data_IF_308145845695
#
_entry.id   IF_308145845695
#
_cell.length_a   1.000
_cell.length_b   1.000
_cell.length_c   1.000
_cell.angle_alpha   90.00
_cell.angle_beta   90.00
_cell.angle_gamma   90.00
#
_symmetry.space_group_name_H-M   'P 1'
#
loop_
_entity.id
_entity.type
_entity.pdbx_description
1 polymer ?
#
# COMPACT_ATOMS: atom_id res chain seq x y z
N UNK A 1 -20.27 -20.93 -1.03
CA UNK A 1 -19.56 -20.35 -1.59
C UNK A 1 -19.67 -18.45 -1.27
N UNK A 2 -21.23 -18.20 -1.14
CA UNK A 2 -21.77 -17.04 -1.03
C UNK A 2 -21.28 -16.36 0.12
N UNK A 3 -20.58 -16.82 1.54
CA UNK A 3 -20.35 -16.38 3.03
C UNK A 3 -19.08 -15.99 2.47
N UNK A 4 -18.15 -16.35 1.62
CA UNK A 4 -16.34 -16.02 1.55
C UNK A 4 -16.65 -14.58 0.91
N UNK A 5 -17.56 -14.58 -0.23
CA UNK A 5 -17.87 -13.09 -1.22
C UNK A 5 -18.25 -11.63 0.00
N UNK A 6 -18.81 -12.04 0.74
CA UNK A 6 -19.50 -11.05 1.75
C UNK A 6 -18.18 -10.65 2.91
N UNK A 7 -17.56 -11.61 3.36
CA UNK A 7 -16.27 -11.48 4.16
C UNK A 7 -15.61 -10.73 3.06
N UNK A 8 -14.49 -11.30 2.24
CA UNK A 8 -13.60 -10.77 1.08
C UNK A 8 -13.87 -9.56 0.81
N UNK A 9 -15.47 -8.93 0.65
CA UNK A 9 -15.30 -7.44 0.64
C UNK A 9 -15.77 -6.70 1.44
N UNK A 10 -16.00 -7.17 2.82
CA UNK A 10 -16.07 -6.61 4.18
C UNK A 10 -15.02 -6.56 4.24
N UNK A 11 -13.50 -7.70 4.51
CA UNK A 11 -12.63 -7.16 4.76
C UNK A 11 -11.64 -5.93 4.11
N UNK A 12 -11.92 -6.07 2.62
CA UNK A 12 -10.85 -5.49 1.65
C UNK A 12 -11.74 -3.87 2.02
N UNK A 13 -12.80 -3.66 1.92
CA UNK A 13 -13.69 -2.36 2.19
C UNK A 13 -12.92 -1.87 3.63
N UNK A 14 -13.21 -2.52 5.00
CA UNK A 14 -12.46 -2.17 6.03
C UNK A 14 -11.35 -1.86 6.15
N UNK A 15 -10.06 -2.33 4.94
CA UNK A 15 -8.45 -1.87 4.65
C UNK A 15 -8.76 -0.57 3.89
N UNK A 16 -9.69 -0.56 3.29
CA UNK A 16 -9.27 0.56 2.57
C UNK A 16 -10.05 1.97 3.40
N UNK A 17 -11.41 1.68 4.22
CA UNK A 17 -11.78 2.87 5.02
C UNK A 17 -11.15 3.36 6.14
N UNK A 18 -9.90 2.20 6.73
CA UNK A 18 -8.34 2.57 7.56
C UNK A 18 -8.25 3.49 7.20
N UNK A 19 -7.87 3.69 6.07
CA UNK A 19 -6.96 4.99 5.31
C UNK A 19 -7.23 5.74 5.30
N UNK A 20 -8.98 6.09 5.32
CA UNK A 20 -9.79 7.01 4.87
C UNK A 20 -9.97 7.83 6.27
N UNK A 21 -9.80 6.71 7.48
CA UNK A 21 -10.53 7.31 8.77
C UNK A 21 -8.47 7.70 9.42
N UNK A 22 -7.01 7.49 8.83
CA UNK A 22 -6.15 7.98 9.09
C UNK A 22 -6.20 8.99 8.67
N UNK A 23 -6.68 9.55 6.95
CA UNK A 23 -6.41 11.14 6.46
C UNK A 23 -7.49 12.01 7.19
N UNK A 24 -8.58 11.41 8.10
CA UNK A 24 -9.26 11.94 8.63
C UNK A 24 -8.90 12.65 9.77
N UNK A 25 -8.01 11.79 10.52
CA UNK A 25 -7.45 12.11 11.91
C UNK A 25 -6.62 13.25 11.94
N UNK A 26 -5.61 12.99 10.91
CA UNK A 26 -4.77 14.56 10.58
C UNK A 26 -5.88 16.08 11.00
N UNK A 27 -7.03 16.08 10.43
CA UNK A 27 -8.23 17.23 11.13
C UNK A 27 -8.08 17.68 12.50
N UNK A 28 -7.80 16.62 13.56
CA UNK A 28 -7.39 16.74 14.79
C UNK A 28 -6.12 16.77 14.95
N UNK A 29 -5.19 16.59 14.52
CA UNK A 29 -3.22 17.00 15.04
C UNK A 29 -3.08 18.32 14.49
N UNK A 30 -3.07 18.96 15.63
CA UNK A 30 -2.61 20.63 15.54
C UNK A 30 -1.21 20.91 15.25
N UNK A 31 -0.07 19.51 15.44
CA UNK A 31 0.98 19.60 15.41
C UNK A 31 1.79 18.29 14.34
N UNK A 32 2.59 18.59 13.75
CA UNK A 32 3.44 17.65 12.68
C UNK A 32 4.20 17.36 13.65
N UNK A 33 4.73 16.02 14.24
CA UNK A 33 5.96 15.90 14.79
C UNK A 33 6.68 15.07 13.55
N UNK A 34 7.46 15.10 12.31
CA UNK A 34 8.19 14.55 11.79
C UNK A 34 8.74 12.97 12.48
N UNK A 35 9.20 13.47 13.74
CA UNK A 35 9.19 11.81 14.50
C UNK A 35 8.33 10.84 14.83
N UNK A 36 6.91 11.57 14.99
CA UNK A 36 5.75 10.42 14.75
C UNK A 36 5.08 9.75 13.27
N UNK A 37 5.20 11.06 12.33
CA UNK A 37 5.16 10.72 10.93
C UNK A 37 6.35 9.49 10.61
N UNK A 38 7.44 9.49 10.83
CA UNK A 38 8.55 8.47 10.54
C UNK A 38 8.34 7.66 11.55
N UNK A 39 8.11 7.16 11.87
CA UNK A 39 7.82 6.15 13.43
C UNK A 39 6.67 5.54 12.55
N UNK A 40 5.35 6.22 12.24
CA UNK A 40 4.88 5.66 11.83
C UNK A 40 4.89 4.58 10.24
N UNK A 41 5.70 5.40 9.33
CA UNK A 41 5.72 5.15 7.99
C UNK A 41 6.96 3.89 8.16
N UNK A 42 8.09 3.64 9.56
CA UNK A 42 8.94 3.06 9.54
C UNK A 42 8.08 1.56 10.20
N UNK A 43 6.98 1.69 11.11
CA UNK A 43 6.03 0.99 11.20
C UNK A 43 5.28 0.05 10.01
N UNK A 44 4.43 1.25 9.48
CA UNK A 44 3.87 0.17 8.25
C UNK A 44 5.01 -0.55 7.34
N UNK A 45 5.60 -0.22 6.84
CA UNK A 45 6.81 -0.64 6.28
C UNK A 45 7.22 -1.99 6.39
N UNK A 46 7.64 -1.95 8.20
CA UNK A 46 8.19 -3.41 8.70
C UNK A 46 6.64 -4.39 8.71
N UNK A 47 5.47 -3.60 9.17
CA UNK A 47 4.56 -4.76 9.11
C UNK A 47 4.18 -5.22 7.54
N UNK A 48 4.53 -4.48 6.58
CA UNK A 48 4.18 -4.97 4.85
C UNK A 48 4.93 -5.96 4.30
N UNK A 49 6.56 -5.72 5.30
CA UNK A 49 8.04 -6.42 4.73
C UNK A 49 7.53 -7.68 5.44
N UNK A 50 6.87 -7.95 6.53
CA UNK A 50 6.83 -8.98 7.36
C UNK A 50 5.86 -10.09 7.18
N UNK A 51 4.83 -9.32 6.26
CA UNK A 51 3.48 -10.11 5.64
C UNK A 51 3.95 -10.44 3.96
N UNK A 52 5.18 -9.68 3.17
CA UNK A 52 5.13 -10.13 2.74
C UNK A 52 5.93 -11.54 2.38
N UNK A 53 7.11 -11.45 2.82
CA UNK A 53 8.11 -12.60 3.44
C UNK A 53 7.23 -13.73 4.33
N UNK A 54 6.66 -13.53 5.36
CA UNK A 54 6.30 -14.41 6.17
C UNK A 54 4.89 -15.00 5.81
N UNK A 55 3.98 -14.45 5.47
CA UNK A 55 2.65 -14.79 5.31
C UNK A 55 2.64 -15.08 3.73
N UNK A 56 2.63 -14.30 2.80
CA UNK A 56 2.28 -13.96 1.28
C UNK A 56 3.35 -15.53 0.29
N UNK A 57 4.43 -15.08 1.02
CA UNK A 57 5.75 -16.27 0.85
C UNK A 57 5.43 -17.55 0.69
N UNK A 58 5.02 -17.84 2.27
CA UNK A 58 4.84 -19.00 2.65
C UNK A 58 3.56 -19.93 2.11
N UNK A 59 2.46 -19.23 2.13
CA UNK A 59 1.13 -19.51 1.54
C UNK A 59 1.42 -19.86 0.36
N UNK A 60 1.94 -18.81 -1.00
CA UNK A 60 2.45 -18.98 -2.20
C UNK A 60 3.11 -20.85 -2.60
N UNK A 61 4.48 -20.95 -1.22
CA UNK A 61 5.35 -21.53 -1.01
C UNK A 61 4.14 -23.36 -1.23
N UNK A 62 3.41 -22.73 -0.83
CA UNK A 62 2.52 -24.16 0.08
C UNK A 62 1.34 -24.31 -0.67
N UNK A 63 0.96 -23.56 -1.69
CA UNK A 63 -0.02 -23.57 -2.84
C UNK A 63 0.99 -24.46 -4.62
N UNK A 64 2.25 -23.61 -4.30
CA UNK A 64 2.74 -24.33 -5.21
C UNK A 64 3.87 -25.43 -5.28
N UNK A 65 3.51 -26.08 -4.26
CA UNK A 65 4.55 -26.74 -3.75
C UNK A 65 6.18 -26.99 -3.75
N UNK A 66 6.36 -25.66 -4.14
CA UNK A 66 7.78 -25.15 -4.48
C UNK A 66 8.24 -23.86 -4.05
N UNK A 67 9.09 -23.88 -2.64
CA UNK A 67 9.71 -22.77 -2.09
C UNK A 67 10.76 -21.93 -3.70
N UNK A 68 11.21 -23.16 -4.42
CA UNK A 68 11.73 -21.96 -5.39
C UNK A 68 11.54 -21.29 -6.44
N UNK A 69 10.21 -22.08 -6.87
CA UNK A 69 8.83 -21.40 -7.71
C UNK A 69 8.21 -20.09 -7.12
N UNK A 70 7.94 -20.20 -5.38
CA UNK A 70 7.73 -18.87 -5.04
C UNK A 70 8.80 -17.93 -4.92
N UNK A 71 9.76 -17.96 -4.54
CA UNK A 71 11.42 -17.40 -4.55
C UNK A 71 11.32 -16.18 -5.89
N UNK A 72 11.15 -17.51 -7.04
CA UNK A 72 11.24 -16.81 -8.33
C UNK A 72 10.01 -15.84 -8.02
N UNK A 73 8.67 -15.98 -8.38
CA UNK A 73 7.28 -15.33 -8.49
C UNK A 73 7.48 -13.43 -7.58
N UNK A 74 8.18 -14.13 -6.26
CA UNK A 74 8.43 -12.76 -5.42
C UNK A 74 9.25 -12.16 -6.22
N UNK A 75 10.73 -12.32 -6.85
CA UNK A 75 11.56 -11.80 -7.28
C UNK A 75 11.22 -11.39 -8.58
N UNK A 76 10.76 -11.96 -9.10
CA UNK A 76 9.70 -11.38 -10.79
C UNK A 76 8.62 -9.98 -10.06
N UNK A 77 8.26 -10.09 -9.10
CA UNK A 77 7.73 -8.66 -7.88
C UNK A 77 8.75 -8.08 -8.17
N UNK A 78 9.13 -8.24 -7.57
CA UNK A 78 10.66 -6.90 -7.35
C UNK A 78 11.16 -6.43 -8.45
N UNK A 79 11.43 -7.14 -9.06
CA UNK A 79 11.83 -6.72 -10.52
C UNK A 79 11.01 -5.61 -11.28
N UNK A 80 9.31 -6.43 -11.73
CA UNK A 80 8.35 -5.26 -11.71
C UNK A 80 8.34 -4.25 -11.19
N UNK A 81 8.40 -4.15 -9.96
CA UNK A 81 7.95 -3.10 -8.39
C UNK A 81 9.35 -1.89 -9.76
N UNK A 82 10.32 -2.45 -9.93
CA UNK A 82 12.15 -1.87 -9.86
C UNK A 82 11.97 -0.88 -11.33
N UNK A 83 11.38 -2.23 -12.46
CA UNK A 83 10.86 -0.90 -13.66
C UNK A 83 9.98 -0.30 -13.83
N UNK A 84 8.64 -0.59 -12.86
CA UNK A 84 7.75 0.78 -12.31
C UNK A 84 8.10 1.60 -11.98
N UNK A 85 9.23 1.88 -11.14
CA UNK A 85 9.64 3.19 -10.28
C UNK A 85 10.32 3.65 -11.37
N UNK A 86 11.61 2.71 -12.37
CA UNK A 86 12.30 3.33 -13.09
C UNK A 86 11.22 3.87 -14.44
N UNK A 87 10.40 3.68 -15.02
CA UNK A 87 9.47 4.22 -15.85
C UNK A 87 8.89 5.71 -15.20
N UNK A 88 8.26 5.30 -13.83
CA UNK A 88 7.51 6.36 -12.91
C UNK A 88 9.32 7.81 -13.00
N UNK A 89 10.39 7.47 -12.46
CA UNK A 89 11.31 8.24 -12.36
C UNK A 89 11.43 9.19 -13.73
N UNK A 90 11.23 8.57 -14.75
CA UNK A 90 11.49 8.55 -16.25
C UNK A 90 10.57 9.62 -16.28
N UNK A 91 9.75 9.91 -16.35
CA UNK A 91 8.05 10.54 -16.69
C UNK A 91 7.99 11.63 -15.55
N UNK A 92 8.81 11.33 -14.90
CA UNK A 92 8.92 13.20 -13.98
C UNK A 92 10.50 13.01 -13.69
N UNK A 93 11.62 12.84 -14.46
CA UNK A 93 12.87 13.65 -14.56
C UNK A 93 13.04 14.50 -15.53
N UNK A 94 11.92 14.27 -16.26
CA UNK A 94 11.76 15.29 -17.48
C UNK A 94 11.77 17.22 -16.62
N UNK A 95 11.37 17.13 -15.32
CA UNK A 95 10.39 17.94 -14.25
C UNK A 95 11.65 17.67 -12.89
N UNK A 96 12.81 17.07 -13.10
CA UNK A 96 13.74 16.94 -11.50
C UNK A 96 14.55 18.10 -10.69
N UNK A 97 14.91 18.66 -11.39
CA UNK A 97 15.93 19.97 -10.48
C UNK A 97 14.42 21.29 -9.58
N UNK A 98 13.57 20.44 -9.74
CA UNK A 98 12.41 21.22 -9.62
C UNK A 98 11.55 20.30 -8.36
N UNK A 99 12.34 19.25 -7.79
CA UNK A 99 11.50 18.18 -6.80
C UNK A 99 11.83 18.81 -5.40
N UNK A 100 13.08 19.16 -5.00
CA UNK A 100 13.50 20.03 -3.98
C UNK A 100 13.13 21.00 -3.53
N UNK A 101 12.87 21.58 -4.58
CA UNK A 101 12.07 23.08 -4.83
C UNK A 101 10.54 22.58 -5.28
N UNK A 102 9.96 21.57 -5.07
CA UNK A 102 8.48 20.89 -5.95
C UNK A 102 7.90 20.63 -4.67
N UNK A 103 8.22 20.44 -3.66
CA UNK A 103 7.43 20.62 -2.44
C UNK A 103 7.72 21.80 -1.43
N UNK A 104 8.53 22.59 -1.88
CA UNK A 104 8.73 24.00 -1.95
C UNK A 104 8.03 25.28 -2.74
N UNK A 105 7.44 24.85 -4.07
CA UNK A 105 6.92 25.46 -4.91
C UNK A 105 5.59 25.33 -5.29
N UNK A 106 5.33 23.75 -4.84
CA UNK A 106 3.66 23.44 -4.35
C UNK A 106 2.80 24.09 -3.89
N UNK A 107 3.85 24.05 -2.50
CA UNK A 107 3.53 25.24 -1.52
C UNK A 107 3.25 26.42 -1.50
N UNK A 108 3.44 26.96 -3.13
CA UNK A 108 3.40 28.40 -3.66
C UNK A 108 2.36 28.69 -4.73
N UNK A 109 2.11 27.73 -5.23
CA UNK A 109 1.06 27.71 -6.57
C UNK A 109 -0.06 26.73 -6.90
N UNK A 110 0.22 25.68 -6.28
CA UNK A 110 -0.97 24.43 -6.50
C UNK A 110 -2.05 25.25 -5.41
N UNK A 111 -3.27 25.14 -6.34
CA UNK A 111 -4.53 25.50 -5.42
C UNK A 111 -4.60 24.05 -4.95
N UNK A 112 -4.67 24.22 -3.06
CA UNK A 112 -5.00 23.55 -2.69
C UNK A 112 -5.42 22.08 -2.57
N UNK A 113 -6.60 22.11 -3.35
CA UNK A 113 -7.81 21.26 -3.80
C UNK A 113 -6.68 20.16 -4.93
N UNK A 114 -6.02 20.73 -5.59
CA UNK A 114 -5.40 20.10 -6.83
C UNK A 114 -4.32 18.86 -5.85
N UNK A 115 -3.24 19.82 -5.12
CA UNK A 115 -2.30 18.60 -4.60
C UNK A 115 -3.26 17.89 -3.61
N UNK A 116 -4.43 17.98 -3.00
CA UNK A 116 -4.99 17.05 -2.07
C UNK A 116 -5.52 15.68 -3.36
N UNK A 117 -6.05 16.21 -4.35
CA UNK A 117 -6.73 15.40 -5.44
C UNK A 117 -5.30 14.49 -5.80
N UNK A 118 -4.15 14.81 -6.41
CA UNK A 118 -3.18 14.02 -6.89
C UNK A 118 -2.93 13.34 -5.50
N UNK A 119 -2.86 13.53 -4.30
CA UNK A 119 -2.36 12.65 -3.03
C UNK A 119 -3.30 11.56 -2.80
N UNK A 120 -4.47 11.81 -3.19
CA UNK A 120 -5.68 10.71 -2.78
C UNK A 120 -5.71 9.59 -3.85
N UNK A 121 -5.69 10.38 -5.86
CA UNK A 121 -5.07 9.00 -6.63
C UNK A 121 -3.70 8.58 -6.60
N UNK A 122 -3.02 9.15 -6.17
CA UNK A 122 -1.89 8.54 -5.76
C UNK A 122 -1.85 6.94 -4.29
N UNK A 123 -2.21 7.46 -3.31
CA UNK A 123 -2.92 6.75 -2.44
C UNK A 123 -3.66 5.54 -2.94
N UNK A 124 -4.71 6.16 -4.04
CA UNK A 124 -6.10 5.00 -3.91
C UNK A 124 -5.44 4.00 -5.24
N UNK A 125 -3.91 4.34 -6.16
CA UNK A 125 -3.21 3.47 -7.07
C UNK A 125 -2.61 2.40 -6.29
N UNK A 126 -1.78 3.03 -4.93
CA UNK A 126 -1.36 1.87 -3.90
C UNK A 126 -2.16 1.46 -3.20
N UNK A 127 -3.22 1.49 -2.56
CA UNK A 127 -3.61 0.53 -2.32
C UNK A 127 -4.57 0.05 -2.89
N UNK A 128 -4.74 -0.02 -4.15
CA UNK A 128 -5.57 -1.14 -4.97
C UNK A 128 -5.10 -2.61 -5.32
N UNK A 129 -3.75 -2.60 -5.10
CA UNK A 129 -3.45 -3.92 -5.10
C UNK A 129 -3.08 -4.74 -3.72
N UNK A 130 -3.04 -4.07 -2.86
CA UNK A 130 -3.41 -4.35 -1.63
C UNK A 130 -5.06 -4.86 -1.12
N UNK A 131 -5.76 -4.33 -1.75
CA UNK A 131 -7.51 -4.42 -1.70
C UNK A 131 -7.48 -6.01 -2.59
N UNK A 132 -6.87 -5.74 -3.92
CA UNK A 132 -6.95 -6.79 -4.53
C UNK A 132 -6.67 -8.61 -3.61
N UNK A 133 -5.29 -7.90 -3.18
CA UNK A 133 -5.12 -9.11 -2.33
C UNK A 133 -5.86 -9.21 -1.48
N UNK A 134 -6.05 -8.36 -0.57
CA UNK A 134 -6.89 -8.63 0.51
C UNK A 134 -8.61 -9.76 0.23
N UNK A 135 -9.01 -9.06 -0.75
CA UNK A 135 -10.03 -10.07 -0.99
C UNK A 135 -9.53 -11.45 -1.71
N UNK A 136 -9.03 -11.24 -2.93
CA UNK A 136 -8.19 -13.27 -3.24
C UNK A 136 -7.36 -13.91 -2.12
N UNK A 137 -7.37 -13.50 -1.04
CA UNK A 137 -6.96 -14.22 -0.17
C UNK A 137 -7.56 -15.01 0.80
N UNK A 138 -8.46 -13.67 1.47
CA UNK A 138 -9.78 -14.35 1.80
C UNK A 138 -10.77 -15.03 1.27
N UNK A 139 -10.97 -14.95 0.10
CA UNK A 139 -12.02 -16.24 -0.81
C UNK A 139 -10.84 -17.40 -1.16
N UNK A 140 -9.81 -17.64 -0.60
CA UNK A 140 -9.10 -18.70 -0.88
C UNK A 140 -8.75 -19.33 0.99
N UNK A 141 -8.76 -18.68 1.85
CA UNK A 141 -8.51 -18.84 3.36
C UNK A 141 -8.84 -17.50 3.98
N UNK A 142 -9.74 -17.75 4.61
CA UNK A 142 -10.68 -16.51 5.47
C UNK A 142 -9.83 -15.85 6.52
N UNK A 143 -8.73 -16.97 7.12
CA UNK A 143 -8.07 -16.26 8.09
C UNK A 143 -6.76 -15.54 7.69
N UNK A 144 -6.17 -16.52 6.68
CA UNK A 144 -5.19 -15.51 6.21
C UNK A 144 -5.53 -14.10 5.76
N UNK A 145 -6.98 -13.96 4.83
CA UNK A 145 -7.45 -12.71 4.68
C UNK A 145 -7.89 -11.77 5.64
N UNK A 146 -8.05 -12.29 6.92
CA UNK A 146 -8.15 -11.21 8.18
C UNK A 146 -6.78 -11.29 8.54
N UNK A 147 -5.84 -11.72 8.95
CA UNK A 147 -4.45 -11.29 8.52
C UNK A 147 -3.93 -10.27 8.28
N UNK A 148 -4.34 -10.40 6.52
CA UNK A 148 -3.87 -9.15 5.77
C UNK A 148 -4.34 -8.12 5.62
N UNK A 149 -6.24 -8.39 5.85
CA UNK A 149 -6.98 -7.25 6.02
C UNK A 149 -6.20 -6.02 7.61
N UNK A 150 -6.66 -6.46 8.46
CA UNK A 150 -5.68 -6.05 9.68
C UNK A 150 -4.24 -5.42 9.29
N UNK A 151 -3.84 -6.09 8.79
CA UNK A 151 -1.93 -5.70 8.42
C UNK A 151 -2.24 -4.81 7.15
N UNK A 152 -3.19 -4.44 6.77
CA UNK A 152 -3.16 -3.18 5.91
C UNK A 152 -3.88 -1.83 6.59
N UNK A 153 -4.59 -2.61 7.16
CA UNK A 153 -5.80 -1.53 8.07
C UNK A 153 -4.85 -0.42 9.53
N UNK A 154 -3.52 -1.28 9.30
CA UNK A 154 -2.83 -0.61 10.63
C UNK A 154 -1.71 0.18 10.06
#
# INVERSE_FOLDING_TARGET
>A
MDGNIILAISLSLFAGLSTVFGGLLIFWVKEKHVKTISFGLGFSAGVMTYMALFELMKEASMKLGSVELAIVGFMCGVVATFVIDFFTHKIVEGRSVEEVGFLDKMKCKMENRKAGIFTAIAIAVHNFPEGITTFSTAMVNPAFGISIAIAVAI
#
